data_IF_940546737844
#
_entry.id   IF_940546737844
#
_cell.length_a   1.000
_cell.length_b   1.000
_cell.length_c   1.000
_cell.angle_alpha   90.00
_cell.angle_beta   90.00
_cell.angle_gamma   90.00
#
_symmetry.space_group_name_H-M   'P 1'
#
loop_
_entity.id
_entity.type
_entity.pdbx_description
1 polymer ?
#
# COMPACT_ATOMS: atom_id res chain seq x y z
N UNK A 1 -31.00 26.11 18.56
CA UNK A 1 -30.24 26.59 17.23
C UNK A 1 -29.44 25.71 16.75
N UNK A 2 -28.89 24.55 16.17
CA UNK A 2 -27.98 24.20 15.95
C UNK A 2 -27.20 24.49 15.07
N UNK A 3 -26.06 24.73 15.75
CA UNK A 3 -24.77 25.35 15.19
C UNK A 3 -24.06 24.08 13.88
N UNK A 4 -23.89 24.36 12.52
CA UNK A 4 -23.80 23.29 11.91
C UNK A 4 -22.18 22.92 12.00
N UNK A 5 -21.66 21.84 11.79
CA UNK A 5 -20.44 21.59 12.17
C UNK A 5 -19.93 21.71 10.39
N UNK A 6 -19.24 23.38 10.12
CA UNK A 6 -18.17 23.14 8.78
C UNK A 6 -16.75 22.44 9.32
N UNK A 7 -16.76 21.05 8.63
CA UNK A 7 -15.43 21.09 7.84
C UNK A 7 -14.15 22.06 7.36
N UNK A 8 -13.46 22.23 8.50
CA UNK A 8 -11.91 22.31 7.73
C UNK A 8 -11.71 22.10 6.46
N UNK A 9 -10.85 23.18 5.81
CA UNK A 9 -10.69 21.91 4.46
C UNK A 9 -9.67 21.02 5.11
N UNK A 10 -9.13 19.96 4.47
CA UNK A 10 -8.29 19.26 4.85
C UNK A 10 -7.18 19.95 4.24
N UNK A 11 -5.74 20.32 5.33
CA UNK A 11 -5.02 20.92 5.29
C UNK A 11 -4.24 20.32 4.16
N UNK A 12 -4.38 21.43 2.69
CA UNK A 12 -3.70 20.17 2.17
C UNK A 12 -3.06 19.97 1.98
N UNK A 13 -1.55 19.31 2.48
CA UNK A 13 -0.57 18.63 2.17
C UNK A 13 0.16 19.16 1.00
N UNK A 14 0.75 20.34 0.88
CA UNK A 14 1.18 20.99 -0.47
C UNK A 14 2.11 19.74 -0.85
N UNK A 15 1.15 19.45 -1.96
CA UNK A 15 2.13 18.50 -2.43
C UNK A 15 3.19 18.24 -3.19
N UNK A 16 3.92 18.10 -2.92
CA UNK A 16 5.71 18.56 -2.99
C UNK A 16 5.71 18.81 -4.61
N UNK A 17 6.23 19.53 -5.10
CA UNK A 17 6.32 20.53 -5.98
C UNK A 17 7.13 19.85 -7.05
N UNK A 18 7.67 19.24 -6.86
CA UNK A 18 8.68 17.77 -7.43
C UNK A 18 7.78 16.36 -7.64
N UNK A 19 6.93 16.38 -8.72
CA UNK A 19 6.36 15.01 -8.98
C UNK A 19 7.45 14.09 -9.83
N UNK A 20 8.29 14.70 -10.22
CA UNK A 20 9.24 14.58 -11.51
C UNK A 20 10.41 13.48 -10.80
N UNK A 21 10.79 12.87 -9.42
CA UNK A 21 11.38 12.12 -9.05
C UNK A 21 10.43 11.37 -8.50
N UNK A 22 10.18 9.76 -9.18
CA UNK A 22 9.40 8.88 -9.00
C UNK A 22 10.41 7.72 -8.18
N UNK A 23 11.85 7.83 -8.78
CA UNK A 23 12.82 6.87 -8.57
C UNK A 23 13.96 7.80 -7.65
N UNK A 24 13.96 7.37 -6.11
CA UNK A 24 15.20 7.97 -5.86
C UNK A 24 16.68 6.62 -6.13
N UNK A 25 17.52 7.52 -6.51
CA UNK A 25 18.78 6.13 -7.09
C UNK A 25 19.22 5.75 -5.72
N UNK A 26 18.93 4.34 -6.06
CA UNK A 26 20.05 3.19 -5.06
C UNK A 26 19.29 3.42 -3.51
N UNK A 27 18.38 3.01 -3.51
CA UNK A 27 17.96 2.93 -2.24
C UNK A 27 16.98 1.57 -1.86
N UNK A 28 17.70 0.52 -1.27
CA UNK A 28 17.00 -0.84 -1.50
C UNK A 28 16.25 -1.41 -0.24
N UNK A 29 15.26 -2.14 -0.25
CA UNK A 29 14.49 -2.53 0.94
C UNK A 29 15.33 -3.17 1.79
N UNK A 30 14.99 -3.52 2.69
CA UNK A 30 15.58 -4.48 3.51
C UNK A 30 15.26 -5.58 3.20
N UNK A 31 15.45 -6.87 2.53
CA UNK A 31 15.11 -8.20 2.33
C UNK A 31 15.10 -8.79 3.48
N UNK A 32 13.33 -9.69 3.55
CA UNK A 32 13.75 -10.27 4.22
C UNK A 32 12.78 -12.05 3.84
N UNK A 33 12.64 -11.94 2.88
CA UNK A 33 12.52 -13.23 1.86
C UNK A 33 12.67 -13.06 0.37
N UNK A 34 13.09 -14.12 -0.30
CA UNK A 34 13.19 -13.93 -1.99
C UNK A 34 12.35 -14.35 -2.82
N UNK A 35 11.53 -15.06 -2.21
CA UNK A 35 10.73 -16.12 -3.31
C UNK A 35 9.75 -16.92 -2.33
N UNK A 36 8.54 -16.20 -2.19
CA UNK A 36 8.19 -15.09 -2.83
C UNK A 36 8.63 -13.78 -2.08
N UNK A 37 8.73 -12.69 -3.22
CA UNK A 37 9.32 -11.59 -2.57
C UNK A 37 9.05 -10.85 -1.16
N UNK A 38 9.61 -10.76 -0.41
CA UNK A 38 9.01 -10.11 1.16
C UNK A 38 10.01 -8.95 1.12
N UNK A 39 10.58 -7.93 1.80
CA UNK A 39 10.84 -6.69 2.29
C UNK A 39 9.98 -5.68 3.03
N UNK A 40 11.37 -5.09 3.73
CA UNK A 40 10.72 -3.53 4.20
C UNK A 40 11.68 -2.60 4.02
N UNK A 41 10.51 -1.55 4.52
CA UNK A 41 11.49 -0.11 4.55
C UNK A 41 12.55 -0.15 5.77
N UNK A 42 13.74 0.51 5.35
CA UNK A 42 14.71 0.45 6.36
C UNK A 42 14.37 1.67 7.09
N UNK A 43 14.44 1.14 8.50
CA UNK A 43 14.09 2.55 9.77
C UNK A 43 14.57 3.79 9.37
N UNK A 44 15.61 4.22 8.86
CA UNK A 44 16.10 5.31 8.65
C UNK A 44 15.70 6.08 7.73
N UNK A 45 14.63 5.08 6.73
CA UNK A 45 14.51 5.82 5.26
C UNK A 45 12.95 6.18 6.07
N UNK A 46 11.81 5.64 6.88
CA UNK A 46 10.63 6.29 7.12
C UNK A 46 10.80 7.23 8.03
N UNK A 47 11.39 8.22 7.13
CA UNK A 47 11.15 9.73 7.48
C UNK A 47 9.92 10.62 6.86
N UNK A 48 9.23 10.26 6.05
CA UNK A 48 8.54 11.06 5.08
C UNK A 48 6.93 10.78 5.49
N UNK A 49 6.57 11.28 5.59
CA UNK A 49 4.51 11.93 5.43
C UNK A 49 3.97 10.35 4.64
N UNK A 50 4.35 10.73 3.53
CA UNK A 50 4.30 9.48 2.39
C UNK A 50 5.35 8.96 2.04
N UNK A 51 5.40 7.76 2.09
CA UNK A 51 6.56 7.25 2.00
C UNK A 51 7.08 6.53 0.27
N UNK A 52 8.09 7.04 -0.36
CA UNK A 52 8.48 7.02 -1.51
C UNK A 52 7.81 5.56 -2.29
N UNK A 53 7.49 5.08 -3.68
CA UNK A 53 6.83 3.98 -3.75
C UNK A 53 8.05 2.48 -3.62
N UNK A 54 9.57 3.23 -4.12
CA UNK A 54 10.25 2.42 -4.00
C UNK A 54 10.91 2.01 -2.72
N UNK A 55 10.26 2.78 -1.67
CA UNK A 55 10.54 2.62 -0.57
C UNK A 55 9.47 2.22 0.55
N UNK A 56 7.96 1.72 -0.64
CA UNK A 56 6.90 0.75 0.17
C UNK A 56 7.68 -0.74 0.28
N UNK A 57 7.31 -0.87 1.90
CA UNK A 57 7.41 -2.14 1.71
C UNK A 57 6.74 -3.31 1.22
N UNK A 58 7.07 -4.73 0.91
CA UNK A 58 6.88 -5.90 -0.15
C UNK A 58 6.29 -6.84 0.87
N UNK A 59 4.86 -7.11 0.98
CA UNK A 59 4.60 -8.65 1.76
C UNK A 59 3.85 -9.41 0.67
N UNK A 60 4.71 -10.16 -0.25
CA UNK A 60 3.95 -11.33 -1.03
C UNK A 60 4.02 -12.66 -0.10
N UNK A 61 2.79 -13.40 -0.33
CA UNK A 61 2.45 -14.67 0.14
C UNK A 61 2.78 -15.66 -1.07
N UNK A 62 2.83 -15.09 -2.29
CA UNK A 62 2.56 -16.16 -3.85
C UNK A 62 3.61 -15.39 -4.37
N UNK A 63 3.91 -15.65 -5.77
CA UNK A 63 4.55 -14.99 -6.47
C UNK A 63 3.83 -14.03 -6.96
N UNK A 64 4.40 -12.86 -7.72
CA UNK A 64 3.67 -11.82 -8.29
C UNK A 64 2.93 -12.31 -10.09
N UNK A 65 1.50 -12.19 -9.72
CA UNK A 65 1.10 -12.91 -11.47
C UNK A 65 1.40 -12.00 -12.51
N UNK A 66 1.74 -12.28 -13.49
CA UNK A 66 1.61 -11.91 -14.79
C UNK A 66 0.56 -11.42 -15.17
N UNK A 67 0.13 -10.25 -16.08
CA UNK A 67 -1.41 -9.59 -16.03
C UNK A 67 -1.59 -9.05 -17.79
N UNK A 68 -2.07 -9.67 -18.49
CA UNK A 68 -2.69 -9.44 -19.36
C UNK A 68 -3.45 -8.09 -19.12
N UNK A 69 -3.53 -7.04 -19.25
CA UNK A 69 -4.85 -6.35 -19.38
C UNK A 69 -6.20 -6.36 -20.21
N UNK A 70 -5.77 -6.73 -21.07
CA UNK A 70 -6.94 -6.82 -22.18
C UNK A 70 -8.17 -7.80 -21.94
N UNK A 71 -7.39 -9.03 -21.13
CA UNK A 71 -8.13 -10.27 -20.40
C UNK A 71 -8.54 -10.04 -19.52
N UNK A 72 -7.86 -9.34 -18.21
CA UNK A 72 -7.97 -9.36 -17.18
C UNK A 72 -9.26 -8.45 -16.76
N UNK A 73 -9.90 -8.77 -16.02
CA UNK A 73 -11.82 -9.24 -15.17
C UNK A 73 -11.51 -9.11 -14.07
N UNK A 74 -12.04 -8.27 -13.34
CA UNK A 74 -12.77 -8.26 -11.53
C UNK A 74 -13.90 -8.48 -12.38
N UNK A 75 -14.54 -10.03 -11.14
CA UNK A 75 -15.62 -10.29 -10.80
C UNK A 75 -16.29 -9.92 -9.29
N UNK A 76 -17.28 -9.70 -9.35
CA UNK A 76 -18.04 -9.22 -8.14
C UNK A 76 -19.68 -9.90 -7.91
N UNK A 77 -19.24 -10.84 -6.54
CA UNK A 77 -20.02 -11.90 -6.68
C UNK A 77 -20.78 -12.20 -5.15
N UNK A 78 -21.30 -12.82 -4.64
CA UNK A 78 -22.05 -13.07 -3.16
C UNK A 78 -23.10 -12.65 -3.35
N UNK A 79 -23.61 -11.79 -1.54
CA UNK A 79 -24.42 -11.52 -1.41
C UNK A 79 -25.18 -10.16 -2.34
N UNK A 80 -25.01 -10.18 -3.14
CA UNK A 80 -25.01 -9.07 -3.95
C UNK A 80 -26.86 -9.01 -4.92
N UNK A 81 -27.09 -8.02 -5.35
CA UNK A 81 -28.50 -8.23 -6.02
C UNK A 81 -27.86 -8.42 -7.60
N UNK A 82 -27.17 -7.97 -7.98
CA UNK A 82 -26.27 -8.26 -9.35
C UNK A 82 -25.28 -9.13 -9.38
N UNK A 83 -24.87 -9.99 -10.27
CA UNK A 83 -23.08 -10.41 -10.05
C UNK A 83 -22.84 -9.70 -11.45
N UNK A 84 -21.47 -8.86 -11.14
CA UNK A 84 -21.13 -8.24 -12.33
C UNK A 84 -19.46 -8.69 -12.58
N UNK A 85 -18.65 -8.35 -13.47
CA UNK A 85 -17.60 -7.97 -14.18
C UNK A 85 -17.62 -6.97 -14.90
N UNK A 86 -16.26 -6.16 -14.35
CA UNK A 86 -15.68 -4.96 -14.41
C UNK A 86 -14.24 -5.19 -15.58
N UNK A 87 -14.01 -4.65 -16.52
CA UNK A 87 -12.75 -4.68 -17.19
C UNK A 87 -11.64 -3.29 -16.32
N UNK A 88 -10.75 -3.09 -16.93
CA UNK A 88 -9.81 -2.48 -15.87
C UNK A 88 -10.48 -0.55 -16.61
N UNK A 89 -11.12 -0.35 -17.69
CA UNK A 89 -11.32 0.66 -18.31
C UNK A 89 -13.12 1.12 -17.73
N UNK A 90 -14.08 0.32 -17.27
CA UNK A 90 -14.84 -0.06 -16.25
C UNK A 90 -14.58 0.88 -14.85
N UNK A 91 -13.49 0.08 -14.08
CA UNK A 91 -13.29 0.51 -13.31
C UNK A 91 -12.65 2.36 -13.39
N UNK A 92 -11.86 2.29 -14.28
CA UNK A 92 -11.46 4.03 -14.37
C UNK A 92 -12.80 4.84 -14.82
N UNK A 93 -13.48 4.50 -14.90
CA UNK A 93 -14.84 5.40 -15.46
C UNK A 93 -15.74 5.70 -13.97
N UNK A 94 -14.98 5.12 -12.89
CA UNK A 94 -15.90 5.42 -11.73
C UNK A 94 -15.73 6.55 -11.12
N UNK A 95 -16.14 7.36 -10.38
CA UNK A 95 -15.87 8.18 -9.07
C UNK A 95 -14.97 8.21 -8.60
N UNK A 96 -13.59 8.64 -9.03
CA UNK A 96 -12.48 9.05 -8.41
C UNK A 96 -12.56 9.43 -6.98
N UNK A 97 -11.89 9.06 -5.83
CA UNK A 97 -11.57 9.20 -4.28
C UNK A 97 -9.87 9.30 -4.06
N UNK A 98 -9.57 10.19 -3.34
CA UNK A 98 -8.03 9.87 -3.09
C UNK A 98 -7.96 10.21 -1.97
N UNK A 99 -7.57 9.04 -1.05
CA UNK A 99 -6.82 9.08 0.69
C UNK A 99 -5.87 8.83 1.15
N UNK A 100 -4.97 9.42 1.77
CA UNK A 100 -4.03 9.16 2.44
C UNK A 100 -4.34 7.65 3.34
N UNK A 101 -3.59 7.09 3.10
CA UNK A 101 -3.75 5.60 3.97
C UNK A 101 -2.58 4.65 4.12
N UNK A 102 -2.29 4.88 5.72
CA UNK A 102 -0.91 3.77 6.08
C UNK A 102 -1.68 2.60 5.67
N UNK A 103 -0.42 1.50 5.36
CA UNK A 103 -0.74 0.07 5.64
C UNK A 103 0.47 -1.04 6.62
N UNK A 104 -0.32 -1.17 7.54
CA UNK A 104 0.99 -2.00 8.68
C UNK A 104 0.31 -3.56 7.78
N UNK A 105 1.58 -4.21 8.06
CA UNK A 105 1.45 -5.56 7.68
C UNK A 105 1.30 -5.92 9.55
N UNK A 106 -0.05 -6.79 9.98
CA UNK A 106 0.16 -7.37 11.48
C UNK A 106 1.31 -8.06 11.43
N UNK A 107 2.71 -8.45 10.59
CA UNK A 107 3.90 -9.30 10.94
C UNK A 107 4.89 -8.22 11.17
N UNK A 108 4.39 -6.73 11.66
CA UNK A 108 5.68 -5.45 11.83
C UNK A 108 6.07 -6.02 13.41
N UNK A 109 7.07 -5.56 13.31
CA UNK A 109 7.70 -5.36 15.07
C UNK A 109 7.66 -7.20 15.58
N UNK A 110 7.75 -8.19 14.80
CA UNK A 110 7.54 -9.47 14.82
C UNK A 110 8.77 -9.93 15.55
N UNK A 111 10.36 -9.26 15.22
CA UNK A 111 11.03 -9.76 15.92
C UNK A 111 11.82 -9.27 17.63
N UNK A 112 10.41 -8.59 17.80
CA UNK A 112 10.65 -8.05 19.09
C UNK A 112 9.50 -8.94 20.09
N UNK A 113 9.37 -9.99 19.21
CA UNK A 113 8.13 -10.56 20.09
C UNK A 113 9.51 -11.37 21.21
N UNK A 114 9.14 -11.92 22.50
CA UNK A 114 9.80 -12.77 23.30
C UNK A 114 8.45 -13.83 24.51
N UNK A 115 8.65 -14.70 24.08
CA UNK A 115 9.56 -15.53 23.15
C UNK A 115 9.67 -15.59 21.56
N UNK A 116 10.40 -15.45 20.74
CA UNK A 116 10.57 -15.78 19.48
C UNK A 116 9.44 -16.73 18.81
N UNK A 117 8.42 -15.73 17.45
CA UNK A 117 7.30 -16.22 17.06
C UNK A 117 7.68 -17.09 15.58
N UNK A 118 7.28 -18.11 14.77
CA UNK A 118 7.01 -18.29 13.80
C UNK A 118 6.47 -17.33 12.83
N UNK A 119 7.28 -17.24 11.61
CA UNK A 119 7.36 -16.20 10.21
C UNK A 119 8.19 -15.29 9.85
N UNK A 120 7.41 -14.20 9.05
CA UNK A 120 8.81 -13.66 8.40
C UNK A 120 9.31 -12.53 9.64
N UNK A 121 10.21 -12.83 9.94
CA UNK A 121 10.99 -11.86 11.10
C UNK A 121 11.27 -10.09 10.85
N UNK A 122 10.09 -9.48 10.16
CA UNK A 122 10.09 -8.17 10.57
C UNK A 122 10.73 -7.36 11.85
N UNK A 123 11.36 -5.96 11.64
CA UNK A 123 11.53 -5.29 12.15
C UNK A 123 10.06 -4.34 12.20
N UNK A 124 10.59 -3.02 12.13
CA UNK A 124 9.93 -1.76 12.59
C UNK A 124 9.19 -1.22 10.70
N UNK A 125 9.70 -2.30 9.72
CA UNK A 125 9.63 -1.18 8.75
C UNK A 125 8.42 -1.84 7.42
N UNK A 126 7.69 -2.47 8.04
CA UNK A 126 6.74 -3.47 7.61
C UNK A 126 5.31 -1.98 7.69
N UNK A 127 5.61 -0.88 8.01
CA UNK A 127 4.43 0.04 7.63
C UNK A 127 4.64 1.07 6.42
#
# INVERSE_FOLDING_TARGET
MMVPCTCSEAGVATAVKDQTQTRPSEQTLVEIDKVPLISETPQSLLQNWLTPNPLFYVRNHFDTPEIEMSSWRLSVDGFVSELGQLDFDDIKRLPKYTSTITLECAGNNRSDLEPPTPGNQFQAGAV
#
